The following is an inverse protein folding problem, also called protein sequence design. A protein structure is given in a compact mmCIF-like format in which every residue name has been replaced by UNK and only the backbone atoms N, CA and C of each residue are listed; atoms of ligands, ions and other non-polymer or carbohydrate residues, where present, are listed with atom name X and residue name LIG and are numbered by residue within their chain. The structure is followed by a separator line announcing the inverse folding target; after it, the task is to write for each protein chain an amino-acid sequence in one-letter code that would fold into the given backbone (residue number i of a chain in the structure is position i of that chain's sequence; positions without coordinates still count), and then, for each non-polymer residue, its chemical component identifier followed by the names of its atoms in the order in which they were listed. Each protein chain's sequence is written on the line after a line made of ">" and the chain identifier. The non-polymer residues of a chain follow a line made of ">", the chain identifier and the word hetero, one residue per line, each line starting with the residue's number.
data_IF_904921704999
#
_entry.id   IF_904921704999
#
_cell.length_a   1.000
_cell.length_b   1.000
_cell.length_c   1.000
_cell.angle_alpha   90.00
_cell.angle_beta   90.00
_cell.angle_gamma   90.00
#
_symmetry.space_group_name_H-M   'P 1'
#
loop_
_entity.id
_entity.type
_entity.pdbx_description
1 polymer ?
#
# COMPACT_ATOMS: atom_id res chain seq x y z
N UNK A 1 -32.15 35.16 -26.15
CA UNK A 1 -33.62 34.01 -25.89
C UNK A 1 -32.74 32.34 -25.93
N UNK A 2 -32.36 32.13 -26.85
CA UNK A 2 -32.13 30.58 -26.85
C UNK A 2 -31.18 29.58 -25.43
N UNK A 3 -30.02 30.85 -25.14
CA UNK A 3 -28.83 30.42 -24.19
C UNK A 3 -30.07 30.04 -23.10
N UNK A 4 -30.83 30.90 -22.86
CA UNK A 4 -32.06 30.78 -21.08
C UNK A 4 -32.90 29.50 -21.04
N UNK A 5 -33.00 29.14 -22.44
CA UNK A 5 -34.15 28.52 -22.39
C UNK A 5 -32.86 27.04 -22.54
N UNK A 6 -32.30 26.85 -23.07
CA UNK A 6 -31.47 25.56 -22.56
C UNK A 6 -31.17 25.65 -21.39
N UNK A 7 -30.51 26.77 -20.39
CA UNK A 7 -30.46 26.69 -19.36
C UNK A 7 -31.85 26.12 -18.65
N UNK A 8 -33.20 26.62 -19.14
CA UNK A 8 -34.41 26.22 -18.23
C UNK A 8 -34.45 24.96 -18.55
N UNK A 9 -34.23 24.37 -19.29
CA UNK A 9 -34.07 22.54 -20.01
C UNK A 9 -33.36 22.08 -18.68
N UNK A 10 -32.11 22.22 -18.46
CA UNK A 10 -31.16 21.64 -17.82
C UNK A 10 -31.56 21.28 -16.24
N UNK A 11 -32.63 22.69 -15.74
CA UNK A 11 -32.80 23.25 -14.74
C UNK A 11 -34.27 21.66 -14.48
N UNK A 12 -34.97 21.87 -15.44
CA UNK A 12 -36.38 21.00 -15.03
C UNK A 12 -35.95 19.45 -15.05
N UNK A 13 -34.57 19.21 -16.05
CA UNK A 13 -34.44 17.63 -16.02
C UNK A 13 -33.17 17.30 -14.71
N UNK A 14 -32.85 17.94 -13.72
CA UNK A 14 -32.26 18.07 -12.22
C UNK A 14 -32.97 17.73 -11.09
N UNK A 15 -34.90 18.11 -11.36
CA UNK A 15 -35.72 18.35 -10.65
C UNK A 15 -36.73 16.87 -10.63
N UNK A 16 -36.68 16.04 -11.84
CA UNK A 16 -37.27 15.23 -12.05
C UNK A 16 -37.09 14.39 -11.28
N UNK A 17 -35.42 13.98 -11.37
CA UNK A 17 -35.16 12.62 -9.60
C UNK A 17 -34.63 13.04 -8.59
N UNK A 18 -34.66 14.17 -8.39
CA UNK A 18 -34.96 14.33 -6.93
C UNK A 18 -36.62 14.10 -6.15
N UNK A 19 -37.77 14.29 -7.15
CA UNK A 19 -39.05 14.03 -6.59
C UNK A 19 -39.01 12.34 -6.58
N UNK A 20 -38.30 11.68 -7.59
CA UNK A 20 -38.82 10.28 -7.44
C UNK A 20 -37.95 9.64 -6.03
N UNK A 21 -36.95 10.11 -5.92
CA UNK A 21 -36.49 9.36 -4.44
C UNK A 21 -37.09 9.77 -3.50
N UNK A 22 -37.48 11.00 -3.21
CA UNK A 22 -38.22 11.86 -2.44
C UNK A 22 -39.83 11.03 -2.06
N UNK A 23 -40.60 10.84 -2.96
CA UNK A 23 -41.49 10.20 -3.08
C UNK A 23 -41.49 9.00 -2.63
N UNK A 24 -40.40 7.80 -2.97
CA UNK A 24 -40.23 6.45 -2.65
C UNK A 24 -39.59 6.39 -1.14
N UNK A 25 -38.93 7.57 -0.22
CA UNK A 25 -38.60 7.83 0.90
C UNK A 25 -39.81 7.61 1.78
N UNK A 26 -40.69 8.26 1.59
CA UNK A 26 -42.09 8.62 2.15
C UNK A 26 -43.35 7.38 1.89
N UNK A 27 -42.54 6.92 0.54
CA UNK A 27 -43.62 5.08 0.69
C UNK A 27 -43.81 4.15 1.96
N UNK A 28 -44.86 3.90 2.63
CA UNK A 28 -45.21 2.72 3.35
C UNK A 28 -44.71 1.59 3.22
N UNK A 29 -44.38 1.14 1.83
CA UNK A 29 -44.42 -0.25 0.89
C UNK A 29 -42.86 -0.39 0.95
N UNK A 30 -42.46 -1.46 1.59
CA UNK A 30 -41.04 -1.85 1.52
C UNK A 30 -40.74 -2.21 0.56
N UNK A 31 -41.17 -3.54 -0.22
CA UNK A 31 -41.12 -4.08 -1.40
C UNK A 31 -40.96 -2.77 -2.53
N UNK A 32 -41.94 -2.23 -2.38
CA UNK A 32 -41.49 -1.45 -3.68
C UNK A 32 -40.45 -0.65 -3.24
N UNK A 33 -40.05 0.00 -1.87
CA UNK A 33 -38.78 0.62 -1.79
C UNK A 33 -37.41 -0.25 -2.31
N UNK A 34 -37.81 -1.04 -1.86
CA UNK A 34 -36.40 -2.17 -2.23
C UNK A 34 -36.13 -2.61 -3.86
N UNK A 35 -37.40 -2.56 -4.26
CA UNK A 35 -37.69 -2.43 -5.90
C UNK A 35 -36.43 -1.33 -6.20
N UNK A 36 -36.97 -0.33 -5.84
CA UNK A 36 -36.39 1.00 -5.96
C UNK A 36 -35.17 1.17 -6.36
N UNK A 37 -34.72 0.78 -5.06
CA UNK A 37 -33.06 0.72 -4.64
C UNK A 37 -32.71 0.18 -5.45
N UNK A 38 -32.64 -1.18 -5.37
CA UNK A 38 -32.39 -2.08 -6.34
C UNK A 38 -31.90 -1.98 -7.75
N UNK A 39 -33.21 -0.90 -8.27
CA UNK A 39 -32.97 -0.35 -9.59
C UNK A 39 -31.72 0.69 -9.49
N UNK A 40 -31.88 1.84 -8.57
CA UNK A 40 -30.68 2.83 -8.56
C UNK A 40 -29.47 1.85 -8.54
N UNK A 41 -29.21 0.79 -7.58
CA UNK A 41 -28.08 0.23 -7.42
C UNK A 41 -27.87 -0.34 -8.61
N UNK A 42 -28.67 -0.79 -9.49
CA UNK A 42 -28.22 -1.36 -11.17
C UNK A 42 -27.82 -0.57 -12.33
N UNK A 43 -28.60 0.62 -12.13
CA UNK A 43 -28.33 1.60 -13.06
C UNK A 43 -26.80 2.67 -12.06
N UNK A 44 -25.88 2.17 -11.43
CA UNK A 44 -25.35 2.44 -10.70
C UNK A 44 -25.17 3.88 -9.96
N UNK A 45 -26.00 4.20 -9.48
CA UNK A 45 -26.71 5.50 -8.84
C UNK A 45 -26.41 5.02 -7.34
N UNK A 46 -25.63 4.85 -7.21
CA UNK A 46 -25.10 4.14 -5.70
C UNK A 46 -25.30 5.40 -4.13
N UNK A 47 -25.48 6.55 -4.59
CA UNK A 47 -25.70 7.31 -3.70
C UNK A 47 -26.97 7.51 -3.63
N UNK A 48 -28.03 6.90 -4.17
CA UNK A 48 -29.95 7.06 -3.80
C UNK A 48 -29.99 5.27 -3.59
N UNK A 49 -29.13 4.44 -4.19
CA UNK A 49 -29.57 2.98 -3.73
C UNK A 49 -28.82 3.17 -2.09
N UNK A 50 -27.89 3.69 -1.49
CA UNK A 50 -27.61 3.57 -0.60
C UNK A 50 -28.80 4.27 0.61
N UNK A 51 -28.87 5.71 0.06
CA UNK A 51 -30.01 6.17 1.33
C UNK A 51 -31.78 5.34 1.51
N UNK A 52 -31.60 4.70 0.21
CA UNK A 52 -33.26 3.39 0.36
C UNK A 52 -32.55 2.10 1.10
N UNK A 53 -31.12 1.40 0.99
CA UNK A 53 -31.09 0.64 1.70
C UNK A 53 -31.03 0.80 2.71
N UNK A 54 -30.49 1.41 3.72
CA UNK A 54 -30.36 2.43 4.83
C UNK A 54 -31.47 2.48 5.64
N UNK A 55 -32.65 3.35 4.85
CA UNK A 55 -34.09 3.16 5.45
C UNK A 55 -34.77 2.15 5.37
N UNK A 56 -34.35 1.04 4.49
CA UNK A 56 -35.11 -0.55 4.93
C UNK A 56 -34.23 -1.63 6.00
N UNK A 57 -33.00 -1.02 6.68
CA UNK A 57 -32.81 -1.86 7.75
C UNK A 57 -33.87 -2.37 8.68
N UNK A 58 -34.18 -1.53 9.48
CA UNK A 58 -35.09 -1.66 10.47
C UNK A 58 -36.40 -2.69 10.01
N UNK A 59 -36.65 -2.24 8.95
CA UNK A 59 -37.64 -3.34 8.55
C UNK A 59 -37.39 -4.15 8.06
N UNK A 60 -36.06 -4.69 7.03
CA UNK A 60 -35.89 -6.18 6.67
C UNK A 60 -35.15 -6.81 7.84
N UNK A 61 -34.21 -6.20 8.41
CA UNK A 61 -33.38 -6.68 9.29
C UNK A 61 -34.07 -8.31 10.33
N UNK A 62 -33.39 -9.42 9.97
CA UNK A 62 -34.20 -10.53 10.53
C UNK A 62 -35.25 -11.17 9.26
N UNK A 63 -34.83 -10.41 7.99
CA UNK A 63 -35.89 -11.55 6.57
C UNK A 63 -34.39 -11.98 5.85
N UNK A 64 -34.96 -13.15 4.86
CA UNK A 64 -34.52 -13.23 3.87
C UNK A 64 -33.84 -12.18 3.32
N UNK A 65 -34.20 -11.34 3.02
CA UNK A 65 -34.19 -10.20 2.24
C UNK A 65 -33.40 -9.35 2.59
N UNK A 66 -32.89 -9.41 3.67
CA UNK A 66 -31.76 -8.19 4.63
C UNK A 66 -30.12 -8.99 4.06
N UNK A 67 -30.48 -9.97 3.79
CA UNK A 67 -28.58 -10.21 3.47
C UNK A 67 -28.28 -9.53 2.22
N UNK A 68 -28.73 -9.33 1.23
CA UNK A 68 -28.78 -9.29 -0.11
C UNK A 68 -28.80 -7.65 0.21
N UNK A 69 -30.08 -7.30 0.53
CA UNK A 69 -29.85 -5.84 1.17
C UNK A 69 -28.69 -5.36 1.25
N UNK A 70 -28.17 -5.59 2.48
CA UNK A 70 -26.68 -5.20 3.32
C UNK A 70 -25.38 -5.47 2.39
N UNK A 71 -25.55 -6.39 1.68
CA UNK A 71 -24.54 -7.17 0.60
C UNK A 71 -24.22 -5.81 -0.44
N UNK A 72 -25.20 -5.36 -1.23
CA UNK A 72 -25.47 -4.14 -2.24
C UNK A 72 -25.53 -3.23 -1.51
N UNK A 73 -25.45 -2.64 -0.44
CA UNK A 73 -25.36 -1.62 0.68
C UNK A 73 -23.83 -1.18 0.71
N UNK A 74 -23.15 -2.40 1.75
CA UNK A 74 -21.53 -2.37 1.37
C UNK A 74 -20.87 -2.02 0.05
N UNK A 75 -21.42 -2.79 -0.90
CA UNK A 75 -21.24 -2.32 -2.08
C UNK A 75 -21.29 -1.22 -2.92
N UNK A 76 -22.39 -0.26 -2.19
CA UNK A 76 -22.67 0.78 -2.86
C UNK A 76 -21.86 2.15 -1.96
N UNK A 77 -21.21 1.93 -0.68
CA UNK A 77 -19.88 2.31 0.01
C UNK A 77 -19.01 2.35 -0.57
N UNK A 78 -18.30 1.38 -1.06
CA UNK A 78 -17.18 0.73 -2.13
C UNK A 78 -17.32 1.74 -3.42
N UNK A 79 -18.47 0.98 -4.01
CA UNK A 79 -18.39 2.14 -5.53
C UNK A 79 -18.68 3.47 -5.62
N UNK A 80 -18.83 4.15 -3.99
CA UNK A 80 -18.75 6.00 -3.97
C UNK A 80 -17.10 6.16 -3.43
N UNK A 81 -16.15 5.35 -3.38
CA UNK A 81 -15.18 5.42 -2.59
C UNK A 81 -14.97 5.68 -1.04
N UNK A 82 -15.92 5.48 -0.39
CA UNK A 82 -16.23 5.79 0.88
C UNK A 82 -15.71 4.32 1.46
N UNK A 83 -14.29 3.92 1.57
CA UNK A 83 -13.83 2.56 1.64
C UNK A 83 -13.61 2.17 3.15
N UNK A 84 -13.52 3.25 4.05
CA UNK A 84 -13.36 3.37 5.31
C UNK A 84 -14.87 2.60 5.94
N UNK A 85 -15.59 3.02 4.90
CA UNK A 85 -17.60 2.53 5.87
C UNK A 85 -17.67 1.11 5.14
N UNK A 86 -17.22 1.26 3.94
CA UNK A 86 -16.99 -0.16 3.07
C UNK A 86 -16.38 -1.01 3.57
N UNK A 87 -15.43 -0.99 4.45
CA UNK A 87 -14.69 -2.03 5.21
C UNK A 87 -15.26 -2.45 6.23
N UNK A 88 -16.27 -1.48 6.98
CA UNK A 88 -16.82 -2.23 8.31
C UNK A 88 -17.67 -2.78 7.71
N UNK A 89 -18.69 -2.43 6.71
CA UNK A 89 -19.85 -2.80 6.10
C UNK A 89 -19.61 -4.30 5.73
N UNK A 90 -18.59 -5.00 5.05
CA UNK A 90 -18.22 -6.05 4.57
C UNK A 90 -17.58 -6.70 5.54
N UNK A 91 -16.92 -6.05 7.15
CA UNK A 91 -16.74 -7.12 7.91
C UNK A 91 -17.97 -7.39 8.62
N UNK A 92 -18.97 -6.63 8.74
CA UNK A 92 -20.16 -6.98 9.62
C UNK A 92 -20.93 -7.39 8.96
N UNK A 93 -20.75 -7.79 7.73
CA UNK A 93 -22.01 -8.81 6.45
C UNK A 93 -20.89 -10.27 6.91
N UNK A 94 -20.11 -10.03 7.19
CA UNK A 94 -18.68 -11.72 6.94
C UNK A 94 -19.30 -12.01 8.56
N UNK A 95 -19.25 -11.19 9.47
CA UNK A 95 -19.81 -11.23 11.08
C UNK A 95 -21.31 -11.90 11.23
N UNK A 96 -22.49 -11.32 10.64
CA UNK A 96 -23.19 -11.61 10.28
C UNK A 96 -24.13 -12.71 10.05
N UNK A 97 -23.73 -12.91 8.37
CA UNK A 97 -24.17 -13.70 7.56
C UNK A 97 -22.56 -15.00 7.21
N UNK A 98 -22.30 -15.64 8.35
CA UNK A 98 -20.95 -16.65 7.82
C UNK A 98 -21.24 -17.21 7.32
N UNK A 99 -22.13 -18.06 6.67
CA UNK A 99 -22.57 -19.19 6.15
C UNK A 99 -22.84 -18.99 4.74
N UNK A 100 -23.26 -17.20 4.39
CA UNK A 100 -23.53 -16.62 2.91
C UNK A 100 -22.38 -17.03 1.37
N UNK A 101 -23.32 -17.50 0.50
CA UNK A 101 -21.81 -18.05 -0.26
C UNK A 101 -21.40 -16.66 -1.06
N UNK A 102 -21.74 -15.44 -0.56
CA UNK A 102 -21.12 -14.13 -0.51
C UNK A 102 -20.37 -13.89 0.64
N UNK A 103 -20.27 -14.82 1.73
CA UNK A 103 -18.44 -14.14 2.89
C UNK A 103 -17.57 -13.85 2.66
N UNK A 104 -17.11 -15.35 1.85
CA UNK A 104 -16.14 -15.13 1.12
C UNK A 104 -15.47 -14.13 0.06
N UNK A 105 -16.45 -13.39 -0.92
CA UNK A 105 -16.30 -12.00 -1.71
C UNK A 105 -16.21 -10.91 -0.44
N UNK A 106 -16.97 -11.03 0.35
CA UNK A 106 -17.48 -10.18 1.24
C UNK A 106 -15.70 -9.90 2.16
N UNK A 107 -15.22 -10.98 2.78
CA UNK A 107 -14.06 -10.74 3.10
C UNK A 107 -13.39 -10.36 1.86
N UNK A 108 -12.84 -11.20 1.28
CA UNK A 108 -12.38 -10.43 0.21
C UNK A 108 -11.70 -8.68 -0.25
N UNK A 109 -13.23 -8.62 -0.14
CA UNK A 109 -13.67 -7.01 -0.19
C UNK A 109 -13.49 -6.18 0.85
N UNK A 110 -13.17 -6.24 2.17
CA UNK A 110 -13.06 -6.05 3.38
C UNK A 110 -11.45 -5.83 3.20
N UNK A 111 -10.45 -6.31 2.74
CA UNK A 111 -8.81 -6.67 2.78
C UNK A 111 -9.20 -5.62 1.79
N UNK A 112 -9.46 -5.87 0.23
CA UNK A 112 -9.36 -4.61 -0.94
C UNK A 112 -10.10 -3.22 -0.04
N UNK A 113 -10.54 -2.82 0.92
CA UNK A 113 -11.24 -1.67 0.96
C UNK A 113 -9.25 -0.81 1.61
N UNK A 114 -8.61 -1.82 2.71
CA UNK A 114 -7.49 -1.34 3.04
C UNK A 114 -6.71 -1.15 1.91
N UNK A 115 -6.87 -1.98 0.89
CA UNK A 115 -5.89 -1.77 -0.41
C UNK A 115 -6.09 -0.47 -1.52
N UNK A 116 -7.39 -0.26 -1.42
CA UNK A 116 -7.99 1.41 -1.88
C UNK A 116 -7.27 2.39 -1.50
N UNK A 117 -7.48 2.61 0.02
CA UNK A 117 -6.92 3.48 0.91
C UNK A 117 -5.51 3.62 0.94
N UNK A 118 -4.81 2.68 0.80
CA UNK A 118 -3.15 2.40 0.22
C UNK A 118 -2.97 3.61 -0.53
N UNK A 119 -2.26 5.23 0.36
CA UNK A 119 -1.32 5.70 -0.25
C UNK A 119 -0.45 6.07 -1.36
N UNK A 120 0.17 6.72 -1.42
CA UNK A 120 2.11 6.73 -2.19
C UNK A 120 3.04 6.53 -1.09
N UNK A 121 3.69 6.30 -1.41
CA UNK A 121 4.85 5.65 -0.51
C UNK A 121 5.78 6.40 0.29
N UNK A 122 5.34 7.80 0.40
CA UNK A 122 6.19 8.87 0.64
C UNK A 122 5.09 9.00 2.30
N UNK A 123 4.11 8.70 2.32
CA UNK A 123 3.03 9.07 3.04
C UNK A 123 2.82 7.43 4.40
N UNK A 124 1.97 7.79 5.38
CA UNK A 124 2.02 6.95 6.51
C UNK A 124 1.36 5.49 5.30
N UNK A 125 2.05 4.08 5.70
CA UNK A 125 1.21 3.09 4.97
C UNK A 125 0.76 2.48 5.60
N UNK A 126 0.15 2.76 6.98
CA UNK A 126 -0.61 1.91 8.13
C UNK A 126 -1.74 0.76 7.17
N UNK A 127 -2.23 1.66 6.34
CA UNK A 127 -4.04 0.95 5.29
C UNK A 127 -2.88 -0.05 4.38
N UNK A 128 -1.70 0.27 3.33
CA UNK A 128 -0.89 -1.05 2.98
C UNK A 128 -0.53 -2.07 4.01
N UNK A 129 0.02 -1.64 4.54
CA UNK A 129 0.39 -3.36 6.31
C UNK A 129 -0.95 -3.36 6.45
N UNK A 130 -2.01 -3.23 6.70
CA UNK A 130 -3.29 -3.77 6.94
C UNK A 130 -3.91 -4.25 5.56
N UNK A 131 -3.80 -3.83 4.21
CA UNK A 131 -4.10 -4.71 3.45
C UNK A 131 -3.41 -6.09 3.42
N UNK A 132 -2.24 -6.16 3.50
CA UNK A 132 -1.22 -6.79 3.72
C UNK A 132 -1.69 -7.91 4.18
N UNK A 133 -1.69 -7.63 5.35
CA UNK A 133 -2.46 -8.83 6.60
C UNK A 133 -3.65 -9.55 6.38
N UNK A 134 -4.66 -8.77 5.86
CA UNK A 134 -5.55 -8.74 5.34
C UNK A 134 -5.88 -10.24 4.33
N UNK A 135 -5.41 -9.97 3.37
CA UNK A 135 -5.03 -10.58 1.83
C UNK A 135 -3.89 -11.62 2.72
N UNK A 136 -3.83 -11.44 3.55
CA UNK A 136 -2.74 -13.11 3.78
C UNK A 136 -3.90 -13.89 4.94
N UNK A 137 -4.34 -13.05 5.44
CA UNK A 137 -5.45 -13.64 6.51
C UNK A 137 -6.32 -14.51 5.08
N UNK A 138 -6.71 -13.71 4.27
CA UNK A 138 -8.10 -14.11 3.39
C UNK A 138 -7.36 -15.40 2.85
N UNK A 139 -6.13 -15.63 2.33
CA UNK A 139 -5.59 -16.59 1.69
C UNK A 139 -5.67 -17.82 2.36
N UNK A 140 -5.16 -17.63 3.78
CA UNK A 140 -5.17 -18.50 4.73
C UNK A 140 -6.68 -19.42 5.23
N UNK A 141 -7.74 -18.55 5.10
CA UNK A 141 -8.76 -19.10 5.26
C UNK A 141 -9.75 -19.53 4.01
N UNK A 142 -9.15 -19.13 2.92
CA UNK A 142 -9.53 -19.50 1.64
C UNK A 142 -8.71 -20.05 0.63
N UNK A 143 -7.96 -20.96 1.03
CA UNK A 143 -6.99 -21.71 0.19
C UNK A 143 -7.71 -21.77 -1.44
N UNK A 144 -8.40 -22.00 -1.47
CA UNK A 144 -9.06 -22.67 -2.65
C UNK A 144 -9.92 -21.97 -3.54
N UNK A 145 -9.78 -20.41 -3.17
CA UNK A 145 -10.50 -19.03 -3.75
C UNK A 145 -9.84 -18.64 -5.23
N UNK A 146 -10.79 -18.76 -5.81
CA UNK A 146 -10.40 -18.39 -7.27
C UNK A 146 -9.73 -16.73 -6.89
N UNK A 147 -9.37 -16.12 -6.37
CA UNK A 147 -9.25 -14.69 -5.86
C UNK A 147 -7.96 -14.88 -4.95
N UNK A 148 -7.35 -16.14 -4.65
CA UNK A 148 -6.10 -16.24 -4.26
C UNK A 148 -5.03 -15.58 -5.11
N UNK A 149 -4.71 -15.49 -6.69
CA UNK A 149 -4.48 -14.83 -7.29
C UNK A 149 -4.08 -13.35 -7.44
N UNK A 150 -5.54 -13.23 -7.09
CA UNK A 150 -5.66 -11.74 -6.80
C UNK A 150 -4.88 -10.98 -5.41
N UNK A 151 -5.12 -11.86 -4.62
CA UNK A 151 -4.93 -11.46 -3.18
C UNK A 151 -3.39 -11.45 -3.17
N UNK A 152 -2.68 -12.42 -3.65
CA UNK A 152 -1.00 -12.39 -3.53
C UNK A 152 -0.61 -11.39 -4.29
N UNK A 153 -1.26 -10.76 -5.81
CA UNK A 153 -1.07 -9.57 -6.38
C UNK A 153 -0.67 -8.27 -5.81
N UNK A 154 -2.04 -8.74 -4.85
CA UNK A 154 -1.99 -7.20 -3.87
C UNK A 154 -0.97 -6.84 -2.69
N UNK A 155 -0.75 -8.45 -1.79
CA UNK A 155 0.24 -8.45 -1.25
C UNK A 155 1.60 -7.65 -1.87
N UNK A 156 1.69 -8.58 -3.02
CA UNK A 156 3.47 -8.15 -3.86
C UNK A 156 3.33 -6.51 -3.98
N UNK A 157 2.21 -6.17 -4.55
CA UNK A 157 2.29 -4.58 -4.73
C UNK A 157 2.08 -3.55 -3.50
N UNK A 158 2.03 -4.31 -2.38
CA UNK A 158 1.74 -3.64 -1.55
C UNK A 158 3.12 -3.81 -0.48
N UNK A 159 3.59 -4.83 -0.69
CA UNK A 159 5.64 -5.11 0.18
C UNK A 159 6.30 -3.90 -1.26
N UNK A 160 6.43 -4.04 -2.49
CA UNK A 160 6.61 -3.59 -2.77
C UNK A 160 6.84 -2.05 -2.86
N UNK A 161 5.69 -1.25 -2.92
CA UNK A 161 5.58 -0.29 -2.24
C UNK A 161 6.04 -0.06 -1.18
N UNK A 162 5.97 -0.70 0.10
CA UNK A 162 6.77 -0.77 1.33
C UNK A 162 8.19 -0.35 1.23
N UNK A 163 9.09 -1.71 0.15
CA UNK A 163 10.27 -1.19 -0.18
C UNK A 163 10.92 -0.15 -0.72
N UNK A 164 9.91 0.75 -1.28
CA UNK A 164 10.05 1.77 -1.97
C UNK A 164 10.56 2.78 -0.39
N UNK A 165 9.11 3.20 0.03
CA UNK A 165 9.37 4.15 1.22
C UNK A 165 10.79 3.71 1.88
N UNK A 166 11.18 2.60 2.17
CA UNK A 166 12.06 2.15 3.02
C UNK A 166 13.73 2.62 2.49
N UNK A 167 13.66 2.31 1.22
CA UNK A 167 14.50 2.85 0.58
C UNK A 167 14.84 4.48 0.63
N UNK A 168 13.49 5.14 0.23
CA UNK A 168 13.43 6.59 0.08
C UNK A 168 13.62 7.29 1.81
N UNK A 169 13.57 6.20 2.69
CA UNK A 169 14.18 6.80 4.32
C UNK A 169 15.41 6.72 4.36
N UNK A 170 15.88 5.38 3.70
CA UNK A 170 17.80 5.50 3.92
C UNK A 170 18.41 6.47 2.97
N UNK A 171 17.47 6.58 1.71
CA UNK A 171 18.33 7.76 0.79
C UNK A 171 18.12 8.97 1.46
N UNK A 172 16.96 9.90 2.18
CA UNK A 172 17.03 10.90 3.06
C UNK A 172 18.37 10.40 4.18
N UNK A 173 18.63 10.05 4.67
CA UNK A 173 19.74 10.25 5.90
C UNK A 173 21.10 10.29 5.00
N UNK A 174 21.02 9.73 3.42
CA UNK A 174 22.22 9.44 2.71
C UNK A 174 22.28 10.90 2.64
N UNK A 175 21.33 11.51 2.13
CA UNK A 175 21.09 12.65 1.37
C UNK A 175 21.88 14.09 2.71
N UNK A 176 21.14 13.54 3.67
CA UNK A 176 21.40 14.63 4.85
C UNK A 176 22.73 14.13 5.20
N UNK A 177 23.56 13.51 5.04
CA UNK A 177 25.30 13.01 5.54
C UNK A 177 25.21 12.41 6.80
N UNK A 178 24.19 12.35 6.63
CA UNK A 178 23.80 10.80 8.28
C UNK A 178 24.29 9.51 7.79
N UNK A 179 25.48 9.34 7.08
CA UNK A 179 26.04 8.54 5.88
C UNK A 179 26.36 6.98 7.24
N UNK A 180 26.84 6.98 8.54
CA UNK A 180 26.75 6.11 9.22
C UNK A 180 24.74 5.55 9.61
N UNK A 181 24.05 6.01 9.49
CA UNK A 181 22.41 5.71 9.68
C UNK A 181 22.23 5.71 8.45
N UNK A 182 22.06 6.36 7.38
CA UNK A 182 22.07 5.66 5.95
C UNK A 182 22.74 4.24 5.62
N UNK A 183 23.69 4.10 5.80
CA UNK A 183 24.25 2.10 5.87
C UNK A 183 23.58 1.66 6.70
N UNK A 184 23.06 1.94 7.69
CA UNK A 184 22.22 0.70 8.77
C UNK A 184 20.92 0.54 7.78
N UNK A 185 20.33 1.57 7.62
CA UNK A 185 18.88 1.72 7.03
C UNK A 185 18.96 0.76 5.44
N UNK A 186 20.06 0.83 4.91
CA UNK A 186 20.08 0.52 3.88
C UNK A 186 20.69 -1.32 4.02
N UNK A 187 21.59 -1.55 4.93
CA UNK A 187 21.57 -2.66 5.27
C UNK A 187 19.97 -3.59 6.11
N UNK A 188 19.00 -2.50 6.79
CA UNK A 188 17.64 -2.98 7.18
C UNK A 188 17.10 -3.39 5.97
N UNK A 189 17.09 -2.42 4.97
CA UNK A 189 16.42 -2.74 3.64
C UNK A 189 16.41 -4.31 3.08
N UNK A 190 17.95 -4.57 3.12
CA UNK A 190 18.17 -5.65 2.09
C UNK A 190 17.38 -7.34 3.16
N UNK A 191 18.00 -6.36 4.30
CA UNK A 191 17.45 -8.11 5.23
C UNK A 191 15.60 -8.34 5.52
N UNK A 192 15.33 -7.12 4.78
CA UNK A 192 13.38 -7.10 5.04
C UNK A 192 12.95 -7.64 3.81
N UNK A 193 13.69 -7.30 2.40
CA UNK A 193 13.70 -7.27 1.45
C UNK A 193 14.60 -8.22 0.79
N UNK A 194 14.75 -9.64 0.92
CA UNK A 194 15.80 -10.53 0.35
C UNK A 194 15.69 -10.98 -1.03
N UNK A 195 14.31 -10.83 -1.12
CA UNK A 195 13.89 -11.44 -2.64
C UNK A 195 14.05 -10.36 -3.70
N UNK A 196 14.48 -9.22 -3.11
CA UNK A 196 14.07 -7.74 -4.22
C UNK A 196 15.52 -8.13 -5.33
N UNK A 197 15.09 -7.77 -6.44
CA UNK A 197 16.03 -7.67 -7.80
C UNK A 197 16.87 -6.28 -7.82
N UNK A 198 16.53 -6.02 -6.32
CA UNK A 198 17.52 -4.30 -6.36
C UNK A 198 18.76 -4.46 -5.03
N UNK A 199 18.97 -6.05 -5.01
CA UNK A 199 19.92 -6.26 -3.72
C UNK A 199 21.12 -5.91 -3.95
N UNK A 200 21.75 -5.55 -5.11
CA UNK A 200 22.86 -5.42 -5.48
C UNK A 200 23.35 -3.53 -5.17
N UNK A 201 22.01 -2.96 -5.91
CA UNK A 201 21.80 -1.69 -5.67
C UNK A 201 21.99 -1.14 -4.44
N UNK A 202 21.18 -1.65 -3.37
CA UNK A 202 20.89 -1.54 -1.69
C UNK A 202 22.21 -1.93 -1.57
N UNK A 203 22.67 -2.98 -1.47
CA UNK A 203 24.31 -3.01 -1.25
C UNK A 203 25.30 -2.02 -1.58
N UNK A 204 25.53 -1.36 -2.88
CA UNK A 204 26.50 -0.36 -3.23
C UNK A 204 26.05 0.63 -2.38
N UNK A 205 25.29 0.95 -1.99
CA UNK A 205 24.25 2.45 -1.07
C UNK A 205 24.96 1.87 0.28
N UNK A 206 25.18 0.76 0.84
CA UNK A 206 25.60 0.16 2.34
C UNK A 206 26.98 0.61 1.59
N UNK A 207 27.91 0.80 0.67
CA UNK A 207 29.39 0.21 0.49
C UNK A 207 29.63 2.13 0.76
N UNK A 208 28.91 2.90 -0.35
CA UNK A 208 28.91 4.01 -0.44
C UNK A 208 28.81 4.99 0.88
N UNK A 209 27.87 4.44 1.23
CA UNK A 209 27.06 5.02 3.07
C UNK A 209 28.26 4.79 4.15
N UNK A 210 29.27 4.52 4.24
CA UNK A 210 30.38 3.40 4.79
C UNK A 210 31.46 4.58 4.31
N UNK A 211 31.87 4.16 2.88
CA UNK A 211 32.85 5.17 2.41
C UNK A 211 32.73 6.91 2.61
N UNK A 212 31.99 7.24 2.68
CA UNK A 212 31.40 8.87 2.72
C UNK A 212 31.36 9.07 4.34
N UNK A 213 31.36 7.87 5.12
CA UNK A 213 31.50 7.81 6.83
C UNK A 213 32.84 8.01 7.14
N UNK A 214 33.69 7.34 6.64
CA UNK A 214 34.99 6.84 6.70
C UNK A 214 35.57 8.40 6.39
N UNK A 215 35.24 8.86 5.19
CA UNK A 215 35.90 10.60 4.62
C UNK A 215 35.72 11.46 5.85
N UNK A 216 34.70 11.47 6.35
CA UNK A 216 34.08 12.30 7.00
C UNK A 216 34.50 12.01 8.41
N UNK A 217 35.38 11.47 8.54
CA UNK A 217 36.03 10.97 9.98
C UNK A 217 36.73 11.70 11.05
N UNK A 218 37.37 11.75 12.00
CA UNK A 218 38.57 12.04 12.39
C UNK A 218 39.73 11.13 11.93
N UNK A 219 41.07 11.35 11.76
CA UNK A 219 41.99 10.77 11.25
C UNK A 219 41.80 9.31 11.80
N UNK A 220 42.11 9.15 13.34
CA UNK A 220 42.15 8.28 14.11
C UNK A 220 41.18 7.31 14.04
N UNK A 221 40.11 7.26 13.12
CA UNK A 221 38.99 6.38 12.97
C UNK A 221 38.66 6.13 11.42
N UNK A 222 39.84 6.39 10.39
CA UNK A 222 39.39 6.89 9.44
C UNK A 222 39.65 5.14 8.77
N UNK A 223 40.77 4.36 9.60
CA UNK A 223 41.46 3.40 8.94
C UNK A 223 40.89 2.49 9.71
N UNK A 224 40.17 1.96 10.88
CA UNK A 224 38.99 1.23 10.97
C UNK A 224 38.07 1.30 9.80
N UNK A 225 37.26 2.75 9.55
CA UNK A 225 35.90 2.45 8.99
C UNK A 225 36.41 2.36 7.09
N UNK A 226 37.37 2.67 7.00
CA UNK A 226 37.64 1.96 5.34
C UNK A 226 37.37 0.42 5.48
N UNK A 227 38.32 -0.45 6.61
CA UNK A 227 38.30 -1.90 6.92
C UNK A 227 37.03 -2.47 6.76
N UNK A 228 35.79 -1.39 7.49
CA UNK A 228 34.71 -1.55 7.14
C UNK A 228 33.62 -1.40 5.78
N UNK A 229 34.44 -1.03 4.87
CA UNK A 229 33.84 -0.54 3.60
C UNK A 229 34.52 -1.54 2.70
N UNK A 230 35.67 -2.26 2.70
CA UNK A 230 36.74 -3.33 1.95
C UNK A 230 35.77 -4.86 2.52
N UNK A 231 35.23 -4.80 3.97
CA UNK A 231 34.71 -6.04 4.34
C UNK A 231 33.11 -5.99 3.23
N UNK A 232 32.17 -5.04 2.98
CA UNK A 232 31.03 -4.90 2.82
C UNK A 232 31.31 -4.83 0.92
N UNK A 233 32.72 -4.38 0.53
CA UNK A 233 32.82 -5.02 -0.69
C UNK A 233 33.34 -6.34 -1.03
N UNK A 234 33.69 -6.67 0.06
CA UNK A 234 33.90 -8.30 0.05
C UNK A 234 32.48 -9.13 -0.33
N UNK A 235 31.29 -8.46 0.44
CA UNK A 235 30.94 -9.20 0.81
C UNK A 235 29.72 -9.19 -0.61
N UNK A 236 29.52 -7.83 -0.85
CA UNK A 236 28.77 -7.79 -2.45
C UNK A 236 29.53 -8.73 -3.24
N UNK A 237 30.89 -8.84 -3.42
CA UNK A 237 31.47 -9.58 -4.70
C UNK A 237 30.81 -11.03 -4.14
N UNK A 238 31.30 -11.64 -3.03
CA UNK A 238 30.93 -12.62 -2.91
C UNK A 238 28.86 -12.92 -2.93
N UNK A 239 28.25 -11.92 -2.89
CA UNK A 239 26.61 -12.42 -3.48
C UNK A 239 26.06 -12.11 -4.75
N UNK A 240 26.85 -10.98 -4.96
CA UNK A 240 26.93 -10.64 -6.65
C UNK A 240 27.40 -10.34 -7.44
N UNK A 241 28.41 -11.41 -8.21
CA UNK A 241 29.24 -11.53 -8.66
C UNK A 241 29.33 -10.91 -9.76
N UNK A 242 27.99 -11.54 -10.29
CA UNK A 242 27.55 -11.50 -12.07
C UNK A 242 26.93 -9.77 -12.00
N UNK A 243 26.74 -9.13 -11.14
CA UNK A 243 26.21 -7.71 -10.64
C UNK A 243 27.34 -6.82 -11.75
N UNK A 244 26.30 -6.04 -12.23
CA UNK A 244 26.95 -4.33 -13.18
C UNK A 244 27.91 -3.97 -12.58
N UNK A 245 28.01 -3.94 -11.61
CA UNK A 245 27.91 -2.64 -10.61
C UNK A 245 29.28 -2.99 -9.25
N UNK A 246 29.78 -4.42 -9.80
CA UNK A 246 31.28 -5.10 -9.50
C UNK A 246 32.23 -4.22 -9.50
N UNK A 247 31.84 -3.13 -10.92
CA UNK A 247 33.87 -2.47 -11.15
C UNK A 247 33.48 -1.08 -10.33
N UNK A 248 32.36 -0.92 -9.89
CA UNK A 248 32.19 -0.08 -9.21
C UNK A 248 32.45 -0.27 -7.76
N UNK A 249 32.27 -1.48 -7.17
CA UNK A 249 32.41 -1.61 -5.98
C UNK A 249 34.17 -2.35 -5.31
N UNK A 250 34.81 -2.98 -7.10
CA UNK A 250 36.18 -3.00 -6.91
C UNK A 250 36.86 -1.77 -7.10
N UNK A 251 36.24 -0.12 -7.06
CA UNK A 251 37.10 1.49 -7.34
C UNK A 251 36.82 1.63 -5.79
N UNK A 252 35.54 1.06 -5.21
CA UNK A 252 35.55 2.14 -4.03
C UNK A 252 36.35 0.90 -2.85
N UNK A 253 36.62 -0.53 -2.84
CA UNK A 253 37.34 -1.65 -2.18
C UNK A 253 39.29 -0.64 -2.42
N UNK A 254 39.67 -0.40 -3.70
CA UNK A 254 40.82 -0.04 -3.65
C UNK A 254 41.11 1.10 -3.41
N UNK A 255 39.97 2.10 -3.61
CA UNK A 255 40.48 3.56 -2.79
C UNK A 255 40.41 3.12 -1.40
N UNK A 256 39.57 2.49 -0.61
CA UNK A 256 40.11 2.12 0.64
C UNK A 256 41.01 1.97 1.09
N UNK A 257 41.71 0.63 0.36
CA UNK A 257 43.04 -0.05 0.79
C UNK A 257 44.25 1.20 0.82
N UNK A 258 43.95 1.76 -0.25
CA UNK A 258 44.92 3.15 -0.73
C UNK A 258 44.73 4.13 0.59
N UNK A 259 43.73 4.39 1.08
CA UNK A 259 43.65 5.24 2.10
C UNK A 259 44.18 5.09 2.84
N UNK A 260 44.21 3.72 3.57
CA UNK A 260 44.41 3.08 4.88
C UNK A 260 45.91 2.99 5.06
N UNK A 261 46.59 2.56 3.88
CA UNK A 261 47.82 2.64 3.53
C UNK A 261 49.08 4.12 3.74
N UNK A 262 48.10 5.28 2.94
CA UNK A 262 49.05 6.34 2.94
C UNK A 262 49.15 6.99 4.43
N UNK A 263 47.71 6.48 5.19
CA UNK A 263 47.82 6.96 6.95
C UNK A 263 48.88 6.11 7.50
N UNK A 264 49.03 5.18 7.03
CA UNK A 264 50.24 4.08 8.15
C UNK A 264 51.56 4.50 7.79
N UNK A 265 51.82 5.18 6.16
CA UNK A 265 53.18 5.58 5.85
C UNK A 265 53.50 7.11 6.32
N UNK A 266 51.96 7.84 6.77
CA UNK A 266 52.36 9.26 7.34
C UNK A 266 52.68 9.12 8.90
N UNK A 267 52.12 8.07 9.47
CA UNK A 267 51.96 7.72 11.21
C UNK A 267 53.68 7.13 11.38
N UNK A 268 54.36 6.47 10.30
CA UNK A 268 55.57 6.39 10.43
C UNK A 268 56.77 7.09 9.94
N UNK A 269 56.01 8.43 9.51
CA UNK A 269 57.16 9.75 9.12
C UNK A 269 57.29 10.31 10.41
N UNK A 270 56.11 10.23 11.02
CA UNK A 270 55.77 11.24 12.18
C UNK A 270 55.92 11.31 13.49
N UNK A 271 56.64 9.55 13.46
CA UNK A 271 57.23 8.65 14.82
C UNK A 271 58.91 8.90 14.79
#
# INVERSE_FOLDING_TARGET
>A
MIRYFILLLYIIFFSSCASKLSKTLKSTDSDYKLKVAENYYAQKKYDKAQVLFEDLFPILKGTPKFEDLYYKYAYSAYYLGDYSNAENLFKTFVETFPTSNKAEEADFMRATCYYRQSPKAELDQTNTTKAMGQMQAFINTHPQSPKVAEATKIIDESRAKLEVKDFKSAELYYNLGFYKAAAIAFTALIDNYPDSNKGDEYKLMVIKSYYLYANNSIEEKQAERYDKVIAECTDFLDRFPESKLVKTVEYYRTESSNNIKSKDEQNKKAA
#
